data_IF_786007836417
#
_entry.id   IF_786007836417
#
_cell.length_a   1.000
_cell.length_b   1.000
_cell.length_c   1.000
_cell.angle_alpha   90.00
_cell.angle_beta   90.00
_cell.angle_gamma   90.00
#
_symmetry.space_group_name_H-M   'P 1'
#
loop_
_entity.id
_entity.type
_entity.pdbx_description
1 polymer ?
#
# COMPACT_ATOMS: atom_id res chain seq x y z
N UNK A 1 6.45 3.35 24.14
CA UNK A 1 6.92 1.74 23.17
C UNK A 1 5.83 2.00 22.27
N UNK A 2 4.64 2.62 21.98
CA UNK A 2 4.30 2.01 20.65
C UNK A 2 4.94 2.92 19.60
N UNK A 3 5.20 3.96 19.89
CA UNK A 3 5.93 5.11 19.21
C UNK A 3 7.22 4.29 17.50
N UNK A 4 8.07 3.68 18.39
CA UNK A 4 9.20 3.18 17.63
C UNK A 4 8.54 2.20 17.21
N UNK A 5 7.39 1.37 17.50
CA UNK A 5 6.61 -0.28 16.77
C UNK A 5 6.08 0.78 15.34
N UNK A 6 5.40 2.05 15.61
CA UNK A 6 4.96 2.89 13.93
C UNK A 6 5.86 3.06 13.59
N UNK A 7 7.21 3.81 13.88
CA UNK A 7 8.39 3.68 12.87
C UNK A 7 8.58 2.38 12.59
N UNK A 8 8.91 1.66 13.06
CA UNK A 8 9.41 0.15 12.24
C UNK A 8 8.43 -0.29 11.15
N UNK A 9 7.13 -0.01 11.58
CA UNK A 9 6.16 -0.34 10.56
C UNK A 9 6.31 0.17 9.58
N UNK A 10 5.98 1.75 9.38
CA UNK A 10 5.75 2.83 8.39
C UNK A 10 7.24 2.67 7.26
N UNK A 11 8.97 2.26 8.27
CA UNK A 11 10.18 1.87 7.65
C UNK A 11 9.76 1.14 7.12
N UNK A 12 9.47 -0.42 7.33
CA UNK A 12 9.45 -1.48 6.54
C UNK A 12 8.57 -1.19 5.34
N UNK A 13 7.41 -0.62 5.54
CA UNK A 13 6.44 -0.39 4.46
C UNK A 13 6.90 0.62 2.98
N UNK A 14 7.47 1.52 3.63
CA UNK A 14 8.46 2.21 2.91
C UNK A 14 9.77 1.61 1.85
N UNK A 15 10.65 0.48 2.39
CA UNK A 15 11.48 0.29 1.93
C UNK A 15 10.97 -0.87 1.00
N UNK A 16 9.95 -1.70 1.31
CA UNK A 16 9.50 -2.55 0.19
C UNK A 16 8.60 -1.86 -0.82
N UNK A 17 7.97 -1.11 -0.41
CA UNK A 17 7.68 0.12 -2.00
C UNK A 17 8.79 0.77 -2.17
N UNK A 18 9.48 1.50 -1.72
CA UNK A 18 10.79 1.71 -2.85
C UNK A 18 11.37 0.89 -3.75
N UNK A 19 11.30 -0.64 -3.39
CA UNK A 19 12.61 -1.40 -3.71
C UNK A 19 11.36 -1.96 -5.49
N UNK A 20 10.06 -1.72 -5.23
CA UNK A 20 8.80 -2.14 -6.17
C UNK A 20 8.45 -1.38 -6.85
N UNK A 21 8.40 0.51 -6.51
CA UNK A 21 7.53 1.16 -7.02
C UNK A 21 7.33 1.54 -8.29
N UNK A 22 8.35 0.87 -9.13
CA UNK A 22 8.84 1.54 -10.67
C UNK A 22 8.04 0.37 -10.97
N UNK A 23 7.52 -0.55 -10.81
CA UNK A 23 7.24 -1.85 -11.23
C UNK A 23 5.65 -1.75 -11.23
N UNK A 24 4.97 -0.79 -10.33
CA UNK A 24 3.45 -0.79 -10.17
C UNK A 24 3.23 -0.09 -11.16
N UNK A 25 2.10 -0.17 -12.01
CA UNK A 25 1.30 0.25 -12.84
C UNK A 25 1.13 1.53 -12.31
N UNK A 26 1.28 3.08 -13.46
CA UNK A 26 0.99 4.18 -12.98
C UNK A 26 -0.54 4.66 -12.14
N UNK A 27 -1.77 3.86 -12.84
CA UNK A 27 -2.85 4.40 -12.32
C UNK A 27 -3.03 3.79 -10.69
N UNK A 28 -2.25 2.06 -10.51
CA UNK A 28 -2.88 1.65 -9.27
C UNK A 28 -1.52 2.64 -8.28
N UNK A 29 -0.66 3.25 -8.80
CA UNK A 29 0.38 3.94 -8.15
C UNK A 29 -0.18 5.11 -7.43
N UNK A 30 -0.99 6.13 -8.39
CA UNK A 30 -1.78 7.10 -8.12
C UNK A 30 -2.89 6.87 -7.00
N UNK A 31 -3.76 5.94 -7.42
CA UNK A 31 -5.00 5.54 -6.84
C UNK A 31 -4.74 5.33 -5.47
N UNK A 32 -3.69 4.33 -4.72
CA UNK A 32 -2.92 4.07 -3.86
C UNK A 32 -2.28 4.90 -2.90
N UNK A 33 -1.72 5.76 -3.75
CA UNK A 33 -1.31 7.17 -3.05
C UNK A 33 -2.15 8.10 -2.88
N UNK A 34 -3.29 8.01 -3.25
CA UNK A 34 -4.49 8.63 -2.44
C UNK A 34 -4.91 8.42 -1.71
N UNK A 35 -5.10 6.75 -1.82
CA UNK A 35 -5.36 6.20 -0.34
C UNK A 35 -4.60 6.15 0.97
N UNK A 36 -3.40 5.70 0.63
CA UNK A 36 -2.25 5.77 1.58
C UNK A 36 -1.64 7.50 2.28
N UNK A 37 -2.61 8.66 1.68
CA UNK A 37 -2.32 9.95 2.33
C UNK A 37 -3.46 10.16 2.87
N UNK A 38 -5.02 9.27 3.17
CA UNK A 38 -5.58 9.15 3.85
C UNK A 38 -5.33 9.43 5.74
N UNK A 39 -5.89 10.43 6.21
CA UNK A 39 -5.34 10.62 8.17
C UNK A 39 -4.28 10.84 7.65
N UNK A 40 -3.49 11.40 6.73
CA UNK A 40 -2.11 12.37 6.90
C UNK A 40 -1.11 11.62 6.55
N UNK A 41 -0.95 10.17 5.60
CA UNK A 41 -0.19 9.48 5.46
C UNK A 41 0.48 8.65 6.10
N UNK A 42 0.16 7.77 5.26
CA UNK A 42 0.99 6.39 5.55
C UNK A 42 1.20 5.56 4.68
N UNK A 43 2.49 4.61 4.96
CA UNK A 43 3.52 3.72 3.74
C UNK A 43 2.63 2.61 4.32
N UNK A 44 2.34 2.01 5.39
CA UNK A 44 1.70 1.25 5.87
C UNK A 44 0.51 0.96 5.31
N UNK A 45 -0.68 2.01 4.99
CA UNK A 45 -2.03 1.90 4.51
C UNK A 45 -1.48 1.98 2.69
N UNK A 46 -0.43 2.39 2.38
CA UNK A 46 -0.03 3.16 0.71
C UNK A 46 0.70 1.18 0.36
N UNK A 47 0.93 0.72 0.95
CA UNK A 47 1.80 -0.87 0.75
C UNK A 47 0.36 -1.65 0.89
N UNK A 48 -0.37 -1.89 1.96
CA UNK A 48 -1.72 -2.41 2.11
C UNK A 48 -2.33 -2.70 0.89
N UNK A 49 -2.90 -1.05 0.29
CA UNK A 49 -3.62 -0.84 -1.03
C UNK A 49 -2.70 -1.46 -2.24
N UNK A 50 -1.71 -1.22 -2.10
CA UNK A 50 -0.94 -2.09 -3.37
C UNK A 50 -1.16 -3.41 -3.43
N UNK A 51 -0.94 -4.21 -2.53
CA UNK A 51 -1.05 -5.73 -2.09
C UNK A 51 -2.85 -5.66 -2.28
N UNK A 52 -3.46 -5.59 -1.66
CA UNK A 52 -4.35 -5.54 -2.35
C UNK A 52 -5.03 -5.45 -3.83
N UNK A 53 -4.60 -4.25 -4.85
CA UNK A 53 -4.90 -4.03 -5.66
C UNK A 53 -4.20 -5.20 -6.48
N UNK A 54 -2.83 -5.63 -6.28
CA UNK A 54 -2.43 -6.67 -7.10
C UNK A 54 -2.55 -7.93 -7.17
N UNK A 55 -2.87 -8.44 -6.22
CA UNK A 55 -4.28 -9.74 -5.72
C UNK A 55 -5.29 -9.40 -6.15
N UNK A 56 -5.72 -8.75 -6.49
CA UNK A 56 -7.15 -8.43 -7.11
C UNK A 56 -7.07 -8.41 -8.81
N UNK A 57 -5.65 -7.37 -9.27
CA UNK A 57 -5.80 -7.96 -10.43
C UNK A 57 -5.27 -9.23 -10.87
N UNK A 58 -4.52 -10.27 -9.87
CA UNK A 58 -4.38 -11.67 -10.01
C UNK A 58 -5.48 -12.44 -10.01
N UNK A 59 -6.71 -11.93 -8.82
CA UNK A 59 -7.42 -12.62 -9.01
C UNK A 59 -8.82 -11.86 -9.00
N UNK A 60 -9.62 -11.81 -10.00
CA UNK A 60 -10.95 -10.61 -9.74
C UNK A 60 -12.05 -12.09 -9.43
N UNK A 61 -11.80 -12.15 -7.76
CA UNK A 61 -13.16 -12.26 -7.33
C UNK A 61 -14.64 -11.58 -7.45
N UNK A 62 -15.79 -12.17 -7.50
CA UNK A 62 -16.76 -11.35 -7.54
C UNK A 62 -17.62 -11.20 -6.56
N UNK A 63 -17.79 -10.39 -6.40
CA UNK A 63 -18.68 -10.43 -4.50
C UNK A 63 -19.56 -11.13 -5.09
N UNK A 64 -19.96 -11.83 -3.53
CA UNK A 64 -21.16 -12.74 -3.76
C UNK A 64 -21.93 -12.16 -2.23
N UNK A 65 -22.90 -12.24 -2.46
CA UNK A 65 -24.20 -11.81 -1.42
C UNK A 65 -25.47 -13.17 -1.60
#
# INVERSE_FOLDING_TARGET
MIYNGCMKMEQEAHDTLKTSWLGIPSRMRSYCDEVGRVSGGSYSILKGCVEMESDAAANTQEFKY
#
